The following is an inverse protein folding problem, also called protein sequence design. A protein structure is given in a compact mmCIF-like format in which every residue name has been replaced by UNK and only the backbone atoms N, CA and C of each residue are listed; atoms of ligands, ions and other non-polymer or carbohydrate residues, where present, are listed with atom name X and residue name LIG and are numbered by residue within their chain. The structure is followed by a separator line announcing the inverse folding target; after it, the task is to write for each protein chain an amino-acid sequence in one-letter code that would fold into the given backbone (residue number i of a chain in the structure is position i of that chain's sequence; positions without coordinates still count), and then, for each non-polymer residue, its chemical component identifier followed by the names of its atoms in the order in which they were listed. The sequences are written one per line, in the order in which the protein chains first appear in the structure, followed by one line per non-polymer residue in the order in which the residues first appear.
data_IF_206149513281
#
_entry.id   IF_206149513281
#
_cell.length_a   1.000
_cell.length_b   1.000
_cell.length_c   1.000
_cell.angle_alpha   90.00
_cell.angle_beta   90.00
_cell.angle_gamma   90.00
#
_symmetry.space_group_name_H-M   'P 1'
#
loop_
_entity.id
_entity.type
_entity.pdbx_description
1 polymer ?
#
# COMPACT_ATOMS: atom_id res chain seq x y z
N UNK A 1 23.08 -11.36 12.33
CA UNK A 1 22.02 -10.61 10.95
C UNK A 1 22.43 -11.52 9.99
N UNK A 2 21.73 -11.11 9.01
CA UNK A 2 21.65 -11.72 7.49
C UNK A 2 21.14 -10.55 6.44
N UNK A 3 22.26 -10.64 5.00
CA UNK A 3 22.04 -10.16 4.59
C UNK A 3 21.19 -10.13 3.43
N UNK A 4 20.19 -9.28 3.17
CA UNK A 4 19.22 -9.70 2.28
C UNK A 4 18.99 -9.55 0.70
N UNK A 5 18.72 -10.58 -0.21
CA UNK A 5 19.17 -10.07 -1.75
C UNK A 5 17.49 -9.75 -1.74
N UNK A 6 16.59 -8.70 -2.02
CA UNK A 6 15.49 -8.57 -2.08
C UNK A 6 14.78 -9.23 -3.08
N UNK A 7 13.52 -9.68 -3.95
CA UNK A 7 13.35 -9.45 -5.41
C UNK A 7 12.51 -8.47 -5.73
N UNK A 8 12.87 -7.71 -6.66
CA UNK A 8 12.03 -6.81 -7.44
C UNK A 8 11.08 -7.38 -8.26
N UNK A 9 9.33 -7.04 -7.82
CA UNK A 9 8.38 -7.47 -8.64
C UNK A 9 8.19 -6.28 -9.73
N UNK A 10 8.23 -6.78 -10.91
CA UNK A 10 7.93 -5.85 -12.02
C UNK A 10 6.52 -6.13 -12.61
N UNK A 11 5.47 -5.47 -11.53
CA UNK A 11 3.88 -5.07 -11.98
C UNK A 11 4.08 -4.23 -12.91
N UNK A 12 3.34 -3.71 -14.20
CA UNK A 12 3.05 -2.85 -15.21
C UNK A 12 3.16 -1.50 -14.37
N UNK A 13 2.03 -1.54 -13.15
CA UNK A 13 2.14 -0.11 -12.62
C UNK A 13 3.32 0.52 -12.03
N UNK A 14 4.59 -0.52 -11.71
CA UNK A 14 5.91 -0.14 -11.25
C UNK A 14 6.39 1.14 -12.12
N UNK A 15 6.97 2.40 -11.47
CA UNK A 15 7.75 3.47 -12.12
C UNK A 15 9.37 2.43 -12.31
N UNK A 16 9.42 2.88 -13.72
CA UNK A 16 11.24 2.37 -14.51
C UNK A 16 12.17 3.05 -13.71
N UNK A 17 12.09 4.21 -12.90
CA UNK A 17 13.01 4.22 -12.25
C UNK A 17 13.43 5.11 -10.66
N UNK A 18 12.11 4.66 -9.90
CA UNK A 18 12.39 5.36 -8.79
C UNK A 18 12.93 4.78 -7.97
N UNK A 19 12.99 3.37 -8.11
CA UNK A 19 13.47 1.92 -7.56
C UNK A 19 15.42 1.92 -7.62
N UNK A 20 15.84 2.36 -9.11
CA UNK A 20 16.38 2.60 -9.67
C UNK A 20 17.77 3.85 -9.62
N UNK A 21 16.49 4.61 -9.28
CA UNK A 21 17.24 6.26 -8.23
C UNK A 21 17.57 6.00 -6.98
N UNK A 22 17.06 5.17 -6.27
CA UNK A 22 17.04 5.39 -4.68
C UNK A 22 18.15 4.35 -4.54
N UNK A 23 18.85 3.09 -5.39
CA UNK A 23 19.87 2.03 -6.03
C UNK A 23 21.22 2.89 -6.12
N UNK A 24 20.84 3.83 -6.89
CA UNK A 24 22.18 4.51 -7.61
C UNK A 24 22.61 3.81 -8.36
N UNK A 25 21.73 3.46 -9.66
CA UNK A 25 21.97 2.58 -10.73
C UNK A 25 21.42 2.63 -11.75
N UNK A 26 21.87 2.95 -12.83
CA UNK A 26 20.53 2.99 -14.06
C UNK A 26 19.72 1.82 -14.00
N UNK A 27 18.34 2.50 -14.50
CA UNK A 27 16.99 2.31 -14.72
C UNK A 27 17.50 1.10 -16.20
N UNK A 28 16.71 0.25 -15.65
CA UNK A 28 16.82 -1.40 -16.48
C UNK A 28 15.05 -0.84 -17.95
N UNK A 29 14.55 0.17 -17.73
CA UNK A 29 13.77 0.69 -18.66
C UNK A 29 12.50 -0.33 -18.71
N UNK A 30 12.34 -1.04 -17.77
CA UNK A 30 11.06 -1.71 -17.12
C UNK A 30 10.49 -1.69 -16.10
N UNK A 31 9.28 -1.44 -15.80
CA UNK A 31 8.44 -1.10 -14.70
C UNK A 31 9.05 -2.12 -13.40
N UNK A 32 9.64 -1.43 -12.66
CA UNK A 32 9.82 -1.94 -10.99
C UNK A 32 8.98 -1.45 -9.53
N UNK A 33 8.50 -2.61 -9.64
CA UNK A 33 7.30 -1.73 -9.22
C UNK A 33 7.05 -1.57 -7.29
N UNK A 34 7.82 -2.75 -6.79
CA UNK A 34 8.15 -3.36 -5.35
C UNK A 34 9.15 -4.09 -5.10
N UNK A 35 10.09 -3.25 -4.47
CA UNK A 35 11.69 -4.45 -3.47
C UNK A 35 10.85 -4.81 -2.58
N UNK A 36 10.69 -6.33 -2.15
CA UNK A 36 10.10 -7.09 -1.25
C UNK A 36 11.55 -7.44 -0.24
N UNK A 37 11.15 -7.59 1.14
CA UNK A 37 11.72 -7.37 1.72
C UNK A 37 11.45 -8.30 3.40
N UNK A 38 11.22 -9.53 3.30
CA UNK A 38 10.56 -10.75 3.93
C UNK A 38 10.77 -12.59 3.83
N UNK A 39 10.27 -12.93 3.92
CA UNK A 39 9.94 -14.11 3.85
C UNK A 39 8.57 -14.83 3.29
N UNK A 40 8.54 -13.42 2.88
CA UNK A 40 6.66 -14.08 1.83
C UNK A 40 6.54 -15.55 0.74
N UNK A 41 5.89 -16.26 1.02
CA UNK A 41 6.13 -17.38 0.05
C UNK A 41 6.00 -17.19 -1.31
N UNK A 42 5.34 -15.88 -1.82
CA UNK A 42 5.22 -15.93 -3.08
C UNK A 42 6.75 -15.28 -3.88
N UNK A 43 7.60 -14.82 -2.75
CA UNK A 43 8.92 -14.07 -3.37
C UNK A 43 9.67 -14.18 -2.08
N UNK A 44 10.34 -15.05 -1.10
CA UNK A 44 11.19 -14.75 -0.14
C UNK A 44 12.58 -14.08 -0.46
N UNK A 45 13.25 -13.09 0.17
CA UNK A 45 14.35 -12.77 0.47
C UNK A 45 15.69 -13.83 0.16
N UNK A 46 16.83 -13.75 -0.92
CA UNK A 46 17.54 -14.57 -0.29
C UNK A 46 18.77 -14.09 0.68
N UNK A 47 18.32 -14.40 1.78
CA UNK A 47 19.72 -14.46 2.54
C UNK A 47 21.25 -15.40 2.55
N UNK A 48 21.90 -14.27 2.79
CA UNK A 48 23.83 -14.50 2.86
C UNK A 48 23.98 -14.96 4.91
N UNK A 49 23.91 -16.24 4.46
CA UNK A 49 24.17 -16.76 5.97
C UNK A 49 25.87 -16.71 6.01
N UNK A 50 25.97 -17.33 7.66
CA UNK A 50 27.74 -17.18 7.87
C UNK A 50 28.73 -17.91 7.31
N UNK A 51 28.42 -18.49 6.33
CA UNK A 51 29.43 -19.32 5.70
C UNK A 51 29.54 -18.85 4.07
N UNK A 52 28.78 -17.79 4.10
CA UNK A 52 28.11 -17.13 2.94
C UNK A 52 27.67 -17.93 1.79
N UNK A 53 27.23 -18.80 2.01
CA UNK A 53 25.81 -19.64 1.50
C UNK A 53 24.63 -18.63 1.16
N UNK A 54 23.95 -18.83 0.10
CA UNK A 54 22.67 -17.96 -0.37
C UNK A 54 21.45 -19.16 -0.02
N UNK A 55 20.71 -18.88 0.60
CA UNK A 55 19.39 -19.62 1.31
C UNK A 55 18.09 -19.12 1.18
N UNK A 56 16.66 -19.57 1.26
CA UNK A 56 15.41 -18.39 1.34
C UNK A 56 15.77 -17.75 2.80
N UNK A 57 14.98 -16.77 2.85
CA UNK A 57 14.62 -16.65 4.35
C UNK A 57 13.89 -16.93 4.69
N UNK A 58 12.89 -17.90 4.19
CA UNK A 58 11.73 -18.39 4.54
C UNK A 58 12.74 -20.17 5.08
N UNK A 59 13.76 -20.52 3.86
CA UNK A 59 14.62 -21.53 5.13
C UNK A 59 15.44 -21.49 5.78
N UNK A 60 15.64 -20.57 6.23
CA UNK A 60 16.45 -19.81 7.26
C UNK A 60 15.36 -19.92 8.56
N UNK A 61 14.18 -19.03 8.60
CA UNK A 61 13.64 -19.19 9.41
C UNK A 61 12.77 -20.21 9.78
N UNK A 62 12.67 -21.18 9.11
CA UNK A 62 12.07 -22.47 9.20
C UNK A 62 13.02 -23.74 9.97
N UNK A 63 14.21 -23.27 9.53
CA UNK A 63 15.41 -24.46 10.34
C UNK A 63 15.75 -23.83 12.05
N UNK A 64 15.49 -22.70 12.14
CA UNK A 64 15.40 -22.28 13.38
C UNK A 64 14.12 -20.95 13.91
N UNK A 65 13.22 -21.45 13.82
CA UNK A 65 12.35 -20.43 14.35
C UNK A 65 11.99 -19.90 15.22
N UNK A 66 12.50 -20.39 16.85
CA UNK A 66 12.84 -20.10 17.48
C UNK A 66 13.93 -18.66 17.88
N UNK A 67 15.17 -19.29 17.33
CA UNK A 67 16.25 -18.04 17.27
C UNK A 67 15.87 -16.59 16.12
N UNK A 68 14.83 -17.40 15.21
CA UNK A 68 14.44 -16.34 14.07
C UNK A 68 13.58 -15.47 14.41
N UNK A 69 12.13 -15.87 15.08
CA UNK A 69 10.99 -15.15 15.36
C UNK A 69 10.83 -15.11 16.63
N UNK A 70 11.39 -16.00 17.66
CA UNK A 70 10.92 -15.59 18.98
C UNK A 70 9.80 -16.11 19.74
N UNK A 71 8.64 -15.96 20.42
CA UNK A 71 7.32 -16.28 20.63
C UNK A 71 6.45 -15.51 20.49
N UNK A 72 6.78 -14.74 19.36
CA UNK A 72 5.53 -13.69 18.46
C UNK A 72 5.31 -13.98 17.98
N UNK A 73 5.56 -14.97 16.77
CA UNK A 73 5.10 -15.51 15.84
C UNK A 73 4.74 -16.89 15.75
N UNK A 74 3.62 -17.46 16.25
CA UNK A 74 3.23 -18.27 16.09
C UNK A 74 3.32 -19.33 14.98
N UNK A 75 3.16 -18.77 13.65
CA UNK A 75 2.39 -19.60 12.63
C UNK A 75 3.80 -19.79 11.97
N UNK A 76 4.99 -19.03 12.27
CA UNK A 76 6.34 -19.98 11.51
C UNK A 76 7.08 -19.30 10.67
N UNK A 77 6.59 -18.11 10.24
CA UNK A 77 7.21 -17.24 9.56
C UNK A 77 6.73 -15.51 9.85
N UNK A 78 6.92 -14.51 9.23
CA UNK A 78 7.59 -13.29 9.89
C UNK A 78 6.23 -12.75 9.60
N UNK A 79 5.34 -12.08 10.71
CA UNK A 79 3.95 -11.11 10.92
C UNK A 79 3.72 -10.06 10.07
N UNK A 80 5.12 -9.83 9.26
CA UNK A 80 4.78 -8.73 8.57
C UNK A 80 5.67 -8.85 7.13
N UNK A 81 5.59 -7.98 6.21
CA UNK A 81 6.47 -7.64 5.13
C UNK A 81 6.50 -6.21 4.81
N UNK A 82 8.23 -6.30 4.49
CA UNK A 82 8.20 -4.90 4.18
C UNK A 82 8.42 -4.96 2.77
N UNK A 83 8.11 -3.64 2.27
CA UNK A 83 8.28 -3.49 0.83
C UNK A 83 9.16 -1.78 0.32
N UNK A 84 9.55 -1.33 -0.30
CA UNK A 84 10.12 -0.40 -0.92
C UNK A 84 8.96 -0.24 -2.37
N UNK A 85 7.84 0.60 -2.44
CA UNK A 85 7.14 0.40 -2.98
C UNK A 85 6.86 1.54 -3.66
N UNK A 86 7.38 1.35 -5.31
CA UNK A 86 7.34 2.58 -6.50
C UNK A 86 6.72 2.52 -7.53
N UNK A 87 5.35 3.63 -6.94
CA UNK A 87 4.34 3.78 -7.60
C UNK A 87 4.79 4.43 -9.14
N UNK A 88 4.63 4.20 -10.40
CA UNK A 88 4.57 5.27 -11.25
C UNK A 88 2.99 5.22 -12.18
N UNK A 89 2.45 4.54 -11.89
CA UNK A 89 0.98 4.71 -12.09
C UNK A 89 0.09 4.29 -11.29
N UNK A 90 -1.44 4.69 -11.16
CA UNK A 90 -2.45 4.11 -10.25
C UNK A 90 -2.56 2.61 -10.14
N UNK A 91 -2.78 2.45 -8.79
CA UNK A 91 -2.62 0.76 -8.43
C UNK A 91 -4.37 0.60 -8.10
N UNK A 92 -5.02 -0.79 -8.33
CA UNK A 92 -5.99 -0.67 -8.38
C UNK A 92 -6.98 -0.19 -6.69
N UNK A 93 -8.01 -0.19 -7.01
CA UNK A 93 -8.54 0.43 -5.90
C UNK A 93 -9.17 -1.10 -4.92
N UNK A 94 -8.61 -0.89 -3.69
CA UNK A 94 -8.72 -2.25 -2.80
C UNK A 94 -9.13 -1.86 -1.20
N UNK A 95 -9.49 -2.82 -1.02
CA UNK A 95 -10.11 -3.31 0.46
C UNK A 95 -9.74 -4.46 1.14
N UNK A 96 -9.62 -4.72 1.93
CA UNK A 96 -8.62 -5.61 2.81
C UNK A 96 -10.48 -5.73 3.87
N UNK A 97 -10.06 -7.41 4.14
CA UNK A 97 -10.91 -7.69 4.99
C UNK A 97 -10.73 -7.55 6.83
N UNK A 98 -11.67 -7.83 7.38
CA UNK A 98 -11.19 -7.56 8.63
C UNK A 98 -10.55 -9.23 9.14
N UNK A 99 -9.28 -9.96 10.13
CA UNK A 99 -9.25 -10.84 10.71
C UNK A 99 -10.26 -11.60 10.52
N UNK A 100 -11.66 -11.72 11.33
CA UNK A 100 -12.97 -12.66 11.36
C UNK A 100 -13.48 -12.84 9.76
N UNK A 101 -13.49 -11.62 9.00
CA UNK A 101 -13.98 -12.45 7.61
C UNK A 101 -13.11 -12.78 7.13
N UNK A 102 -11.77 -12.30 6.84
CA UNK A 102 -10.77 -13.34 6.38
C UNK A 102 -10.84 -14.79 6.42
N UNK A 103 -10.77 -15.00 8.37
CA UNK A 103 -11.07 -16.59 7.81
C UNK A 103 -12.10 -17.46 7.89
N UNK A 104 -13.35 -16.78 8.05
CA UNK A 104 -14.23 -17.33 7.24
C UNK A 104 -14.73 -17.30 5.61
N UNK A 105 -13.78 -16.03 5.34
CA UNK A 105 -13.57 -16.08 3.83
C UNK A 105 -13.07 -17.58 3.56
N UNK A 106 -11.98 -17.32 3.99
CA UNK A 106 -11.26 -18.52 3.49
C UNK A 106 -11.69 -19.70 3.66
N UNK A 107 -12.26 -20.12 5.18
CA UNK A 107 -12.78 -21.18 5.68
C UNK A 107 -14.07 -21.52 4.03
N UNK A 108 -14.61 -20.56 3.76
CA UNK A 108 -15.99 -20.65 3.03
C UNK A 108 -15.40 -21.07 1.52
N UNK A 109 -14.31 -20.38 0.71
CA UNK A 109 -13.57 -21.09 -0.33
C UNK A 109 -12.73 -22.28 -0.32
N UNK A 110 -12.16 -22.72 0.72
CA UNK A 110 -11.73 -24.04 0.91
C UNK A 110 -12.58 -25.14 0.67
N UNK A 111 -13.99 -24.75 1.49
CA UNK A 111 -15.22 -25.56 1.97
C UNK A 111 -15.56 -25.76 0.12
N UNK A 112 -15.68 -25.03 -0.64
CA UNK A 112 -16.38 -24.65 -2.00
C UNK A 112 -15.26 -25.60 -3.02
N UNK A 113 -14.11 -25.52 -2.67
CA UNK A 113 -13.07 -25.85 -3.48
C UNK A 113 -12.63 -25.08 -4.74
N UNK A 114 -12.67 -23.49 -4.37
CA UNK A 114 -12.13 -22.64 -4.92
C UNK A 114 -10.70 -22.89 -5.10
N UNK A 115 -9.63 -22.88 -5.95
CA UNK A 115 -8.51 -22.87 -6.06
C UNK A 115 -7.65 -21.61 -5.22
N UNK A 116 -6.99 -21.47 -5.06
CA UNK A 116 -5.83 -20.74 -3.94
C UNK A 116 -5.73 -19.59 -5.69
N UNK A 117 -4.93 -19.74 -6.52
CA UNK A 117 -4.62 -19.15 -7.41
C UNK A 117 -5.72 -19.02 -8.71
N UNK A 118 -7.02 -19.42 -8.47
CA UNK A 118 -8.20 -18.93 -9.23
C UNK A 118 -8.50 -17.43 -9.25
N UNK A 119 -9.06 -17.24 -10.49
CA UNK A 119 -8.71 -15.45 -10.71
C UNK A 119 -9.91 -14.97 -9.83
N UNK A 120 -10.99 -15.74 -9.48
CA UNK A 120 -11.91 -15.22 -8.81
C UNK A 120 -11.63 -15.59 -7.59
N UNK A 121 -10.50 -16.21 -6.87
CA UNK A 121 -10.47 -16.53 -4.87
C UNK A 121 -10.34 -14.83 -4.92
N UNK A 122 -11.46 -15.00 -3.91
CA UNK A 122 -10.88 -13.38 -3.56
C UNK A 122 -10.12 -13.62 -1.32
N UNK A 123 -10.12 -14.82 -0.92
CA UNK A 123 -9.40 -14.99 0.33
C UNK A 123 -8.04 -16.14 0.43
N UNK A 124 -7.00 -15.44 -0.25
CA UNK A 124 -5.46 -16.41 -0.38
C UNK A 124 -4.92 -17.11 1.03
N UNK A 125 -5.08 -16.06 2.25
CA UNK A 125 -4.77 -17.26 3.30
C UNK A 125 -6.03 -16.48 4.20
N UNK A 126 -5.96 -17.17 5.65
CA UNK A 126 -6.92 -16.53 6.82
C UNK A 126 -6.44 -15.25 7.52
N UNK A 127 -5.78 -14.66 7.07
CA UNK A 127 -5.32 -13.38 7.46
C UNK A 127 -5.81 -11.99 7.18
N UNK A 128 -5.59 -11.08 8.11
CA UNK A 128 -6.10 -9.61 7.62
C UNK A 128 -5.11 -9.00 7.28
N UNK A 129 -5.18 -8.25 6.40
CA UNK A 129 -3.92 -7.19 5.54
C UNK A 129 -4.43 -5.61 6.07
N UNK A 130 -3.88 -5.11 7.76
CA UNK A 130 -3.35 -4.30 7.90
C UNK A 130 -1.92 -3.70 7.05
N UNK A 131 -1.70 -2.38 6.70
CA UNK A 131 -0.92 -1.52 5.62
C UNK A 131 -0.57 -0.32 6.33
N UNK A 132 0.27 0.23 6.36
CA UNK A 132 1.46 1.37 6.17
C UNK A 132 1.90 1.83 5.42
N UNK A 133 2.17 3.29 4.72
CA UNK A 133 2.69 3.85 3.79
C UNK A 133 3.77 5.22 4.44
N UNK A 134 4.89 4.77 4.10
CA UNK A 134 5.65 6.07 4.86
C UNK A 134 6.35 6.36 3.32
N UNK A 135 5.87 7.97 3.09
CA UNK A 135 6.57 8.47 2.19
C UNK A 135 7.46 9.27 1.81
N UNK A 136 8.72 8.16 0.92
CA UNK A 136 9.97 8.78 0.67
C UNK A 136 10.28 9.49 -0.70
N UNK A 137 9.35 9.75 -1.23
CA UNK A 137 9.04 11.12 -2.01
C UNK A 137 7.51 11.47 -2.01
N UNK A 138 7.66 12.61 -2.87
CA UNK A 138 6.20 12.75 -2.65
C UNK A 138 5.09 12.23 -3.54
N UNK A 139 4.15 11.38 -2.42
CA UNK A 139 3.17 10.78 -2.61
C UNK A 139 2.11 10.75 -2.54
N UNK A 140 1.47 9.94 -3.86
CA UNK A 140 -0.12 10.20 -3.64
C UNK A 140 -0.88 9.08 -3.99
N UNK A 141 -2.18 8.98 -3.20
CA UNK A 141 -3.18 8.01 -3.31
C UNK A 141 -4.03 8.64 -2.71
N UNK A 142 -5.10 7.45 -2.53
CA UNK A 142 -6.42 7.58 -2.48
C UNK A 142 -6.74 7.00 -0.93
N UNK A 143 -7.80 7.35 -0.40
CA UNK A 143 -7.71 6.89 0.76
C UNK A 143 -8.85 7.00 1.78
N UNK A 144 -9.97 6.12 2.00
CA UNK A 144 -11.20 6.46 2.34
C UNK A 144 -12.27 7.14 1.45
N UNK A 145 -13.16 7.11 1.97
CA UNK A 145 -14.26 7.54 1.41
C UNK A 145 -14.27 9.62 2.03
N UNK A 146 -14.84 10.57 0.75
CA UNK A 146 -15.27 11.45 1.08
C UNK A 146 -16.50 11.83 1.97
N UNK A 147 -16.78 12.57 2.19
CA UNK A 147 -18.32 13.09 2.95
C UNK A 147 -19.03 13.29 1.76
N UNK A 148 -20.45 11.92 2.40
CA UNK A 148 -21.42 11.76 0.86
C UNK A 148 -21.81 13.21 0.98
N UNK A 149 -22.07 14.28 1.40
CA UNK A 149 -22.29 15.73 0.44
C UNK A 149 -21.71 16.07 -0.43
N UNK A 150 -19.90 16.14 0.04
CA UNK A 150 -19.14 16.93 -0.85
C UNK A 150 -18.46 15.78 -2.37
N UNK A 151 -19.14 14.83 -2.07
CA UNK A 151 -18.94 13.93 -3.35
C UNK A 151 -20.43 14.12 -4.04
N UNK A 152 -21.60 13.99 -3.52
CA UNK A 152 -23.02 14.57 -4.77
C UNK A 152 -23.22 15.92 -5.03
N UNK A 153 -22.14 16.66 -4.51
CA UNK A 153 -21.73 18.17 -5.39
C UNK A 153 -20.80 17.70 -6.09
N UNK A 154 -20.23 17.21 -6.64
CA UNK A 154 -18.81 16.61 -7.42
C UNK A 154 -19.75 15.81 -8.16
N UNK A 155 -20.35 15.38 -8.07
CA UNK A 155 -21.02 14.50 -9.42
C UNK A 155 -22.23 15.15 -9.57
N UNK A 156 -23.31 16.18 -8.88
CA UNK A 156 -24.20 17.26 -9.63
C UNK A 156 -23.55 17.82 -10.52
N UNK A 157 -22.16 18.71 -10.27
CA UNK A 157 -21.46 19.13 -10.96
C UNK A 157 -20.83 18.32 -12.51
N UNK A 158 -20.84 17.24 -12.72
CA UNK A 158 -20.32 16.39 -13.73
C UNK A 158 -21.48 16.20 -14.25
N UNK A 159 -22.67 15.66 -13.64
CA UNK A 159 -23.80 15.58 -14.71
C UNK A 159 -24.21 16.81 -15.27
N UNK A 160 -23.95 18.20 -14.68
CA UNK A 160 -24.50 19.32 -15.22
C UNK A 160 -23.85 19.34 -16.57
N UNK A 161 -22.28 19.45 -16.27
CA UNK A 161 -21.63 19.63 -17.07
C UNK A 161 -21.80 18.41 -18.59
N UNK A 162 -21.99 17.14 -18.14
CA UNK A 162 -22.49 16.48 -19.17
C UNK A 162 -23.59 16.57 -20.04
N UNK A 163 -24.86 17.05 -19.38
CA UNK A 163 -25.98 17.55 -20.14
C UNK A 163 -25.56 18.69 -20.97
N UNK A 164 -24.98 19.70 -20.27
CA UNK A 164 -24.34 20.65 -21.24
C UNK A 164 -23.56 20.44 -22.52
N UNK A 165 -22.87 19.36 -22.65
CA UNK A 165 -22.10 18.83 -23.59
C UNK A 165 -22.92 18.40 -24.91
N UNK A 166 -24.04 17.61 -24.49
CA UNK A 166 -25.05 16.60 -25.35
C UNK A 166 -26.10 17.52 -25.76
N UNK A 167 -25.63 19.04 -25.73
CA UNK A 167 -26.57 19.82 -26.68
C UNK A 167 -28.08 19.96 -26.44
N UNK A 168 -28.48 19.53 -24.92
CA UNK A 168 -29.63 19.70 -24.34
C UNK A 168 -30.42 18.07 -24.68
N UNK A 169 -29.43 17.08 -25.08
CA UNK A 169 -29.92 15.36 -25.01
C UNK A 169 -29.27 14.72 -23.64
N UNK A 170 -30.51 14.26 -22.79
CA UNK A 170 -29.84 14.00 -21.69
C UNK A 170 -29.46 12.53 -21.77
N UNK A 171 -27.66 12.39 -21.99
CA UNK A 171 -26.95 11.17 -21.93
C UNK A 171 -27.47 10.29 -20.94
N UNK A 172 -27.25 9.07 -21.14
CA UNK A 172 -27.43 8.01 -19.85
C UNK A 172 -26.73 7.85 -18.59
N UNK A 173 -25.29 8.33 -19.04
CA UNK A 173 -24.47 8.46 -18.08
C UNK A 173 -24.43 9.99 -17.57
N UNK A 174 -25.12 11.26 -18.12
CA UNK A 174 -25.56 12.46 -17.40
C UNK A 174 -26.52 11.63 -16.12
N UNK A 175 -27.84 11.35 -16.55
CA UNK A 175 -28.65 10.73 -15.59
C UNK A 175 -28.00 9.63 -14.58
N UNK A 176 -27.17 8.69 -15.01
CA UNK A 176 -26.43 8.27 -13.96
C UNK A 176 -25.71 9.09 -13.07
N UNK A 177 -24.97 10.16 -13.46
CA UNK A 177 -24.13 10.96 -12.49
C UNK A 177 -25.27 11.81 -11.66
N UNK A 178 -26.53 11.77 -12.20
CA UNK A 178 -27.12 12.88 -11.63
C UNK A 178 -27.96 11.68 -10.46
N UNK A 179 -28.36 10.51 -10.49
CA UNK A 179 -28.50 9.29 -9.82
C UNK A 179 -27.67 9.37 -8.22
N UNK A 180 -26.31 9.09 -8.78
CA UNK A 180 -25.28 8.91 -7.53
C UNK A 180 -25.57 10.07 -7.15
N UNK A 181 -25.31 11.49 -7.44
CA UNK A 181 -25.23 12.66 -6.50
C UNK A 181 -26.65 12.14 -6.01
N UNK A 182 -27.67 12.51 -6.36
CA UNK A 182 -29.03 11.82 -5.53
C UNK A 182 -28.83 10.92 -4.38
N UNK A 183 -28.15 9.92 -4.36
CA UNK A 183 -28.03 8.96 -3.40
C UNK A 183 -27.11 9.48 -2.84
N UNK A 184 -26.30 9.80 -2.96
CA UNK A 184 -24.76 10.65 -1.93
C UNK A 184 -25.68 11.69 -0.83
N UNK A 185 -26.66 12.37 -1.81
CA UNK A 185 -27.55 13.66 -1.04
C UNK A 185 -28.22 12.78 0.15
N UNK A 186 -28.81 11.62 -0.28
CA UNK A 186 -29.50 10.78 1.04
C UNK A 186 -28.48 9.77 1.88
N UNK A 187 -26.95 9.94 1.85
CA UNK A 187 -26.31 9.73 2.69
C UNK A 187 -25.68 8.17 2.31
N UNK A 188 -26.38 7.58 1.00
CA UNK A 188 -26.35 6.03 0.78
C UNK A 188 -24.92 6.14 0.14
N UNK A 189 -23.83 6.12 0.78
CA UNK A 189 -22.81 5.42 0.19
C UNK A 189 -21.92 4.22 -0.47
N UNK A 190 -23.17 3.66 -0.02
CA UNK A 190 -23.17 1.48 0.01
C UNK A 190 -23.45 1.32 -1.27
N UNK A 191 -24.52 1.96 -1.56
CA UNK A 191 -25.44 2.27 -3.01
C UNK A 191 -24.89 2.66 -4.25
N UNK A 192 -24.23 3.92 -3.49
CA UNK A 192 -23.52 5.06 -4.19
C UNK A 192 -22.25 3.87 -5.60
N UNK A 193 -21.29 3.51 -4.71
CA UNK A 193 -19.70 2.96 -4.20
C UNK A 193 -20.81 1.55 -5.38
N UNK A 194 -21.77 0.98 -4.72
CA UNK A 194 -21.75 -0.32 -5.73
C UNK A 194 -22.63 -0.47 -6.92
N UNK A 195 -22.97 0.60 -6.93
CA UNK A 195 -24.43 1.04 -8.12
C UNK A 195 -23.12 1.84 -9.19
N UNK A 196 -21.89 2.29 -9.08
CA UNK A 196 -20.84 2.82 -9.82
C UNK A 196 -19.91 1.29 -10.70
N UNK A 197 -19.80 0.18 -9.62
CA UNK A 197 -19.20 -1.00 -9.77
C UNK A 197 -19.68 -2.05 -10.64
N UNK A 198 -21.52 -2.17 -10.44
CA UNK A 198 -22.26 -2.91 -11.31
C UNK A 198 -22.04 -3.18 -12.47
N UNK A 199 -21.76 -4.36 -12.99
CA UNK A 199 -21.57 -4.43 -14.19
C UNK A 199 -22.33 -3.97 -15.24
N UNK A 200 -23.93 -3.91 -14.90
CA UNK A 200 -25.14 -4.04 -15.58
C UNK A 200 -25.28 -2.58 -15.39
N UNK A 201 -24.60 -2.03 -14.90
CA UNK A 201 -24.78 -0.45 -14.95
C UNK A 201 -24.30 0.41 -16.27
N UNK A 202 -24.63 1.60 -15.77
CA UNK A 202 -24.25 2.54 -17.38
C UNK A 202 -22.82 2.92 -17.40
N UNK A 203 -21.85 2.71 -15.90
CA UNK A 203 -20.30 2.57 -16.10
C UNK A 203 -19.85 2.15 -16.20
N UNK A 204 -20.09 0.54 -16.78
CA UNK A 204 -19.47 -0.59 -17.41
C UNK A 204 -19.99 -0.64 -18.74
N UNK A 205 -20.57 0.57 -19.40
CA UNK A 205 -20.86 0.56 -20.80
C UNK A 205 -19.90 0.98 -21.77
N UNK A 206 -19.27 0.83 -22.39
CA UNK A 206 -18.32 1.14 -23.79
C UNK A 206 -18.53 2.90 -24.20
N UNK A 207 -17.42 3.57 -23.84
CA UNK A 207 -17.57 4.60 -23.96
C UNK A 207 -18.27 5.53 -22.83
N UNK A 208 -18.60 5.05 -21.77
CA UNK A 208 -19.61 5.55 -20.52
C UNK A 208 -17.72 6.58 -19.79
N UNK A 209 -16.91 6.44 -19.53
CA UNK A 209 -16.07 6.84 -18.75
C UNK A 209 -15.23 7.82 -19.47
N UNK A 210 -15.16 7.37 -20.68
CA UNK A 210 -15.11 7.98 -21.80
C UNK A 210 -15.76 9.82 -22.00
N UNK A 211 -17.18 9.69 -21.66
CA UNK A 211 -18.08 10.78 -21.75
C UNK A 211 -17.37 11.82 -20.60
N UNK A 212 -17.13 11.05 -19.02
CA UNK A 212 -16.92 11.56 -18.10
C UNK A 212 -15.51 12.58 -18.00
N UNK A 213 -14.27 12.13 -18.71
CA UNK A 213 -13.46 12.11 -19.40
C UNK A 213 -12.87 13.36 -20.26
N UNK A 214 -13.95 13.41 -21.61
CA UNK A 214 -13.68 14.07 -22.77
C UNK A 214 -14.70 15.39 -21.68
N UNK A 215 -15.35 15.46 -20.75
CA UNK A 215 -16.09 16.70 -19.90
C UNK A 215 -15.10 17.16 -19.04
N UNK A 216 -14.44 16.58 -18.59
CA UNK A 216 -13.82 17.31 -17.30
C UNK A 216 -12.39 17.92 -17.98
N UNK A 217 -12.18 17.11 -19.44
CA UNK A 217 -10.88 18.06 -20.37
C UNK A 217 -11.54 18.93 -21.11
N UNK A 218 -12.59 19.15 -21.39
CA UNK A 218 -13.37 20.61 -21.42
C UNK A 218 -13.54 21.59 -20.45
N UNK A 219 -13.94 20.99 -19.28
CA UNK A 219 -14.36 21.85 -17.97
C UNK A 219 -12.86 21.69 -17.47
N UNK A 220 -11.89 22.05 -17.57
CA UNK A 220 -10.80 22.07 -16.97
C UNK A 220 -10.73 22.58 -15.37
N UNK A 221 -11.56 23.97 -15.46
CA UNK A 221 -11.97 24.51 -13.86
C UNK A 221 -12.77 23.50 -12.98
N UNK A 222 -13.17 22.50 -13.22
CA UNK A 222 -13.57 21.08 -12.32
C UNK A 222 -12.81 20.46 -11.54
N UNK A 223 -11.84 20.18 -12.49
CA UNK A 223 -10.99 19.25 -11.92
C UNK A 223 -9.77 20.33 -11.38
N UNK A 224 -9.64 21.90 -11.55
CA UNK A 224 -8.79 22.38 -10.42
C UNK A 224 -9.43 22.63 -9.16
N UNK A 225 -11.02 22.97 -8.94
CA UNK A 225 -11.65 23.04 -7.71
C UNK A 225 -11.74 22.08 -6.96
N UNK A 226 -11.97 20.38 -7.80
CA UNK A 226 -12.14 19.06 -6.92
C UNK A 226 -11.24 18.12 -7.17
N UNK A 227 -9.92 18.35 -6.30
CA UNK A 227 -8.91 17.21 -6.35
C UNK A 227 -9.26 15.79 -6.74
N UNK A 228 -10.77 15.13 -6.35
CA UNK A 228 -10.76 14.01 -7.03
C UNK A 228 -11.73 13.62 -8.75
N UNK A 229 -11.86 14.90 -8.94
CA UNK A 229 -12.28 15.13 -10.61
C UNK A 229 -10.48 14.69 -11.30
N UNK A 230 -9.69 15.70 -10.63
CA UNK A 230 -8.37 15.84 -10.87
C UNK A 230 -8.18 14.41 -10.89
N UNK A 231 -8.30 13.39 -9.78
CA UNK A 231 -7.90 12.06 -9.84
C UNK A 231 -8.79 11.19 -10.44
N UNK A 232 -9.91 11.25 -10.97
CA UNK A 232 -10.09 10.78 -11.99
C UNK A 232 -9.67 10.58 -13.36
N UNK A 233 -9.48 11.98 -13.71
CA UNK A 233 -8.62 12.46 -15.11
C UNK A 233 -7.49 11.63 -14.91
N UNK A 234 -6.50 11.56 -14.21
CA UNK A 234 -5.33 10.83 -13.52
C UNK A 234 -5.14 9.54 -13.94
N UNK A 235 -6.65 8.98 -13.09
CA UNK A 235 -6.86 7.44 -13.30
C UNK A 235 -7.15 6.45 -14.58
N UNK A 236 -7.99 7.53 -15.42
CA UNK A 236 -8.44 7.02 -16.87
C UNK A 236 -7.27 7.19 -17.42
N UNK A 237 -5.86 8.00 -17.88
CA UNK A 237 -4.78 8.03 -18.35
C UNK A 237 -4.16 6.55 -18.68
N UNK A 238 -4.69 5.78 -17.32
CA UNK A 238 -3.90 4.74 -17.25
C UNK A 238 -5.02 3.48 -17.20
N UNK A 239 -6.45 3.80 -17.29
CA UNK A 239 -7.50 2.93 -16.94
C UNK A 239 -9.04 3.76 -17.47
N UNK A 240 -8.60 3.76 -18.87
CA UNK A 240 -9.87 4.97 -19.72
C UNK A 240 -10.96 4.30 -19.65
N UNK A 241 -11.22 3.08 -19.60
CA UNK A 241 -12.96 2.76 -19.72
C UNK A 241 -13.08 1.66 -18.31
N UNK A 242 -12.67 2.01 -17.16
CA UNK A 242 -13.10 1.10 -16.25
C UNK A 242 -13.59 2.06 -15.18
N UNK A 243 -14.73 1.32 -14.44
CA UNK A 243 -15.52 2.05 -13.80
C UNK A 243 -14.75 2.66 -12.19
N UNK A 244 -14.31 2.18 -12.25
CA UNK A 244 -13.01 2.52 -10.81
C UNK A 244 -12.50 3.85 -10.80
N UNK A 245 -12.61 4.55 -12.43
CA UNK A 245 -12.00 5.76 -12.43
C UNK A 245 -13.35 6.76 -11.87
N UNK A 246 -14.30 6.39 -12.11
CA UNK A 246 -15.40 6.79 -11.29
C UNK A 246 -16.03 7.00 -9.91
N UNK A 247 -15.52 6.06 -9.53
CA UNK A 247 -15.34 5.30 -8.45
C UNK A 247 -13.80 6.23 -7.50
N UNK A 248 -13.06 6.90 -8.68
CA UNK A 248 -12.40 7.39 -7.46
C UNK A 248 -12.74 8.89 -7.12
N UNK A 249 -14.08 9.41 -7.96
CA UNK A 249 -14.69 10.17 -7.36
C UNK A 249 -15.45 10.36 -5.86
N UNK A 250 -15.27 9.57 -5.15
CA UNK A 250 -16.06 9.27 -3.90
C UNK A 250 -14.72 9.20 -2.77
N UNK A 251 -13.38 9.05 -3.06
CA UNK A 251 -12.80 9.07 -2.67
C UNK A 251 -12.10 10.03 -2.14
N UNK A 252 -11.17 10.35 -1.23
CA UNK A 252 -10.37 11.13 -0.65
C UNK A 252 -8.98 11.22 -1.07
N UNK A 253 -8.31 11.77 -2.41
CA UNK A 253 -6.94 12.26 -2.38
C UNK A 253 -6.16 12.48 -1.16
N UNK A 254 -4.80 12.06 -1.19
CA UNK A 254 -3.92 12.24 -0.25
C UNK A 254 -3.06 12.35 -0.78
N UNK A 255 -1.98 14.06 -0.60
CA UNK A 255 -0.49 14.01 -1.13
C UNK A 255 0.16 14.17 0.15
N UNK A 256 1.28 13.52 -0.08
CA UNK A 256 1.71 13.22 1.21
C UNK A 256 3.73 13.42 0.59
N UNK A 257 3.87 14.84 2.15
CA UNK A 257 5.05 14.81 1.94
C UNK A 257 6.39 13.63 2.35
N UNK A 258 7.58 13.63 1.83
CA UNK A 258 8.86 13.04 2.65
C UNK A 258 8.40 13.02 3.91
N UNK A 259 8.71 11.65 4.57
CA UNK A 259 8.49 11.42 6.22
C UNK A 259 6.92 11.57 6.69
N UNK A 260 6.11 12.00 5.57
CA UNK A 260 4.60 11.56 6.14
C UNK A 260 4.44 10.11 6.04
N UNK A 261 3.46 9.84 6.75
CA UNK A 261 3.06 8.08 6.42
C UNK A 261 1.30 8.23 6.88
N UNK A 262 0.49 7.42 6.56
CA UNK A 262 -1.05 6.62 6.45
C UNK A 262 -0.75 5.06 6.78
N UNK A 263 -1.88 4.88 7.78
CA UNK A 263 -2.09 3.58 7.85
C UNK A 263 -3.30 3.10 6.71
N UNK A 264 -3.86 2.19 6.99
CA UNK A 264 -5.00 1.61 6.15
C UNK A 264 -5.53 0.19 6.68
N UNK A 265 -6.70 0.67 8.00
CA UNK A 265 -7.28 -0.83 8.06
C UNK A 265 -8.37 -1.61 7.72
N UNK A 266 -8.67 -2.22 8.05
CA UNK A 266 -9.83 -3.23 7.33
C UNK A 266 -10.67 -2.30 7.27
N UNK A 267 -10.89 -3.02 5.80
CA UNK A 267 -12.91 -2.03 5.46
C UNK A 267 -12.00 -0.63 4.87
N UNK A 268 -10.79 -0.22 4.75
CA UNK A 268 -10.70 1.23 3.87
C UNK A 268 -10.27 1.09 2.50
N UNK A 269 -11.25 1.74 1.76
CA UNK A 269 -10.81 1.68 0.41
C UNK A 269 -9.93 2.74 0.18
N UNK A 270 -9.11 2.22 -0.67
CA UNK A 270 -7.89 3.02 -1.09
C UNK A 270 -7.06 2.61 -2.12
N UNK A 271 -6.25 3.56 -2.75
CA UNK A 271 -5.46 3.17 -3.53
C UNK A 271 -4.06 4.02 -3.78
N UNK A 272 -2.90 3.60 -4.23
CA UNK A 272 -1.47 4.50 -4.19
C UNK A 272 -2.22 4.98 -6.11
N UNK A 273 -1.09 5.77 -5.88
CA UNK A 273 -1.55 6.28 -7.53
C UNK A 273 -0.06 6.86 -7.96
N UNK A 274 0.99 7.72 -7.50
CA UNK A 274 2.22 8.05 -7.29
C UNK A 274 3.72 7.81 -6.32
N UNK A 275 4.72 8.10 -6.72
CA UNK A 275 5.46 8.02 -5.50
C UNK A 275 6.21 6.71 -5.23
N UNK A 276 7.14 6.79 -4.13
CA UNK A 276 8.05 6.09 -3.87
C UNK A 276 7.87 6.14 -2.29
N UNK A 277 7.53 4.94 -1.42
CA UNK A 277 7.34 4.83 -0.31
C UNK A 277 8.04 3.41 0.44
N UNK A 278 8.07 3.28 2.12
CA UNK A 278 8.33 2.39 2.72
C UNK A 278 6.89 1.80 3.07
N UNK A 279 6.42 0.57 2.33
CA UNK A 279 5.19 -0.19 2.92
C UNK A 279 5.55 -0.83 3.75
N UNK A 280 4.80 -1.29 4.70
CA UNK A 280 4.74 -2.48 5.83
C UNK A 280 3.63 -2.95 6.11
N UNK A 281 3.27 -4.17 5.78
CA UNK A 281 1.92 -4.38 6.28
C UNK A 281 1.91 -5.83 7.02
N UNK A 282 1.04 -6.56 7.41
CA UNK A 282 0.77 -7.70 8.04
C UNK A 282 1.20 -8.79 6.77
N UNK A 283 1.59 -10.04 6.99
CA UNK A 283 1.80 -11.06 6.29
C UNK A 283 0.32 -12.02 5.68
N UNK A 284 -0.10 -11.35 4.70
CA UNK A 284 -1.54 -11.35 3.66
C UNK A 284 -1.41 -11.44 2.29
N UNK A 285 -2.25 -11.81 1.73
CA UNK A 285 -2.43 -11.70 -0.17
C UNK A 285 -3.90 -11.40 -0.28
N UNK A 286 -4.82 -11.07 0.96
CA UNK A 286 -6.13 -10.98 0.63
C UNK A 286 -6.39 -9.67 0.17
N UNK A 287 -6.95 -9.34 -1.04
CA UNK A 287 -7.26 -8.21 -1.68
C UNK A 287 -8.70 -8.22 -2.93
N UNK A 288 -9.41 -7.51 -1.76
CA UNK A 288 -11.08 -7.30 -2.32
C UNK A 288 -10.64 -5.84 -3.51
N UNK A 289 -10.78 -6.27 -5.19
CA UNK A 289 -10.34 -5.15 -5.93
C UNK A 289 -12.44 -4.29 -6.37
N UNK A 290 -12.17 -2.56 -5.85
CA UNK A 290 -12.82 -2.21 -6.51
C UNK A 290 -12.63 -1.07 -7.72
N UNK A 291 -12.15 -1.71 -8.35
CA UNK A 291 -11.73 -0.91 -9.84
C UNK A 291 -10.03 -0.41 -10.13
N UNK A 292 -10.10 0.09 -11.46
CA UNK A 292 -8.70 0.63 -11.91
C UNK A 292 -7.88 -1.03 -12.42
N UNK A 293 -8.61 -1.94 -12.36
CA UNK A 293 -8.13 -3.25 -12.48
C UNK A 293 -8.37 -4.08 -13.61
N UNK A 294 -8.29 -5.13 -14.71
CA UNK A 294 -7.96 -5.98 -15.95
C UNK A 294 -8.56 -7.25 -14.73
N UNK A 295 -8.55 -7.45 -13.29
CA UNK A 295 -8.36 -8.41 -12.52
C UNK A 295 -9.96 -8.52 -12.29
N UNK A 296 -10.70 -9.69 -10.94
CA UNK A 296 -11.51 -10.36 -10.97
C UNK A 296 -12.46 -8.45 -10.10
N UNK A 297 -13.77 -8.49 -10.18
CA UNK A 297 -13.98 -7.50 -8.69
C UNK A 297 -15.04 -8.36 -8.59
N UNK A 298 -15.11 -8.46 -7.12
CA UNK A 298 -16.53 -9.31 -6.60
C UNK A 298 -17.37 -8.02 -5.83
N UNK A 299 -18.48 -7.59 -6.39
CA UNK A 299 -19.44 -6.39 -5.76
C UNK A 299 -19.79 -6.42 -4.88
N UNK A 300 -20.57 -8.00 -4.50
CA UNK A 300 -21.05 -8.63 -3.48
C UNK A 300 -19.73 -8.70 -2.29
N UNK A 301 -18.76 -9.24 -2.30
CA UNK A 301 -18.44 -9.28 -1.33
C UNK A 301 -17.46 -8.18 -0.71
N UNK A 302 -17.41 -6.82 -1.86
CA UNK A 302 -17.00 -5.85 -1.23
C UNK A 302 -17.85 -4.89 -0.76
N UNK A 303 -19.11 -5.09 -1.10
CA UNK A 303 -20.11 -4.71 -0.02
C UNK A 303 -20.37 -5.10 1.67
N UNK A 304 -19.58 -6.37 1.72
CA UNK A 304 -19.49 -7.16 2.83
C UNK A 304 -18.24 -6.55 3.79
N UNK A 305 -17.18 -6.23 3.10
CA UNK A 305 -15.48 -6.36 3.53
C UNK A 305 -15.62 -4.39 3.76
N UNK A 306 -16.04 -3.27 3.15
CA UNK A 306 -15.50 -1.96 3.15
C UNK A 306 -16.48 -1.57 4.10
N UNK A 307 -15.85 -0.46 4.83
CA UNK A 307 -16.63 0.04 6.10
C UNK A 307 -17.17 1.48 5.07
N UNK A 308 -18.48 2.00 4.52
CA UNK A 308 -18.91 2.38 4.24
C UNK A 308 -19.33 3.52 5.04
N UNK A 309 -18.49 4.36 5.48
CA UNK A 309 -18.35 5.51 6.15
C UNK A 309 -16.99 6.72 5.82
N UNK A 310 -17.25 8.24 5.95
CA UNK A 310 -16.98 9.05 5.21
C UNK A 310 -15.41 9.41 6.94
N UNK A 311 -14.60 8.43 7.32
CA UNK A 311 -13.85 8.84 8.51
C UNK A 311 -12.64 9.77 7.81
N UNK A 312 -11.56 10.29 8.66
CA UNK A 312 -10.60 10.94 8.59
C UNK A 312 -9.51 10.19 7.85
N UNK A 313 -8.96 10.46 7.56
CA UNK A 313 -7.63 9.86 6.45
C UNK A 313 -7.04 9.46 7.75
N UNK A 314 -6.53 7.82 7.72
CA UNK A 314 -5.38 7.36 9.43
C UNK A 314 -3.85 8.20 8.40
N UNK A 315 -4.27 9.07 9.25
CA UNK A 315 -2.23 9.46 9.27
C UNK A 315 -1.76 8.39 10.84
N UNK A 316 -0.52 8.56 10.24
CA UNK A 316 0.49 7.95 11.82
C UNK A 316 1.33 8.69 12.18
N UNK A 317 1.50 9.62 12.98
CA UNK A 317 2.39 10.97 13.08
C UNK A 317 3.64 9.58 14.07
N UNK A 318 4.80 11.09 13.30
CA UNK A 318 6.26 9.74 13.63
C UNK A 318 6.08 10.69 16.02
N UNK A 319 6.17 9.43 16.31
CA UNK A 319 6.84 9.50 17.72
C UNK A 319 8.06 9.32 18.10
N UNK A 320 9.20 10.71 18.40
CA UNK A 320 10.31 10.81 18.82
C UNK A 320 10.79 9.82 20.09
N UNK A 321 11.72 8.83 19.59
CA UNK A 321 11.69 7.23 20.48
C UNK A 321 13.31 8.09 21.37
N UNK A 322 13.93 8.40 20.30
CA UNK A 322 16.15 9.04 21.01
C UNK A 322 16.19 9.97 19.92
N UNK A 323 17.47 10.14 19.89
CA UNK A 323 17.56 11.78 18.93
C UNK A 323 17.90 11.02 17.69
N UNK A 324 17.37 11.65 17.11
CA UNK A 324 17.73 10.95 15.39
C UNK A 324 16.48 10.05 15.07
N UNK A 325 15.58 9.10 16.41
CA UNK A 325 14.93 8.22 16.08
C UNK A 325 13.44 8.66 16.11
N UNK A 326 13.02 8.03 15.10
CA UNK A 326 11.38 8.07 15.45
C UNK A 326 10.69 6.66 15.10
N UNK A 327 9.76 6.48 15.62
CA UNK A 327 8.92 5.22 15.66
C UNK A 327 8.02 5.90 14.83
N UNK A 328 6.73 4.84 14.06
CA UNK A 328 5.42 4.90 13.77
C UNK A 328 4.82 3.96 13.61
N UNK A 329 3.68 4.03 14.64
CA UNK A 329 3.27 3.20 15.49
C UNK A 329 1.62 3.41 15.04
N UNK A 330 1.16 2.40 13.58
CA UNK A 330 -0.15 2.43 13.32
C UNK A 330 -0.96 1.43 14.37
N UNK A 331 -1.80 1.63 14.74
CA UNK A 331 -3.20 1.07 15.71
C UNK A 331 -2.82 -0.41 15.61
N UNK A 332 -2.18 -1.60 15.02
CA UNK A 332 -2.12 -2.64 14.52
C UNK A 332 -0.48 -3.29 15.83
N UNK A 333 -0.95 -5.12 15.59
CA UNK A 333 -0.25 -5.80 16.33
C UNK A 333 0.65 -5.98 15.62
N UNK A 334 1.09 -6.07 14.45
CA UNK A 334 1.50 -7.19 13.47
C UNK A 334 2.71 -6.07 13.35
N UNK A 335 3.34 -5.09 13.50
CA UNK A 335 4.22 -4.38 13.13
C UNK A 335 4.05 -2.73 13.65
N UNK A 336 5.66 -2.25 13.90
CA UNK A 336 6.03 -1.13 14.33
C UNK A 336 7.45 -0.69 12.82
N UNK A 337 7.59 0.39 12.54
CA UNK A 337 8.40 1.16 11.53
C UNK A 337 9.27 2.07 12.66
N UNK A 338 10.39 1.96 12.61
CA UNK A 338 11.43 2.57 13.48
C UNK A 338 12.14 3.48 12.22
N UNK A 339 12.87 4.87 11.80
CA UNK A 339 13.25 5.41 11.49
C UNK A 339 14.51 6.54 11.75
N UNK A 340 15.98 5.93 11.50
CA UNK A 340 17.17 6.75 11.96
C UNK A 340 17.14 7.46 10.71
N UNK A 341 17.73 9.09 11.29
CA UNK A 341 18.31 10.22 10.42
C UNK A 341 19.24 10.19 11.01
N UNK A 342 20.54 9.82 10.08
CA UNK A 342 21.81 10.04 10.89
C UNK A 342 22.66 11.19 10.32
N UNK A 343 23.21 12.35 10.62
CA UNK A 343 23.37 13.33 10.02
C UNK A 343 25.19 13.69 10.30
N UNK A 344 25.64 12.67 11.31
CA UNK A 344 27.26 12.77 11.56
C UNK A 344 27.52 11.17 12.05
N UNK A 345 28.61 10.83 12.29
CA UNK A 345 28.47 9.50 12.54
C UNK A 345 29.15 9.14 13.99
N UNK A 346 27.52 9.68 14.66
CA UNK A 346 27.52 9.46 16.11
C UNK A 346 27.01 8.26 15.83
N UNK A 347 26.59 6.86 16.49
CA UNK A 347 26.21 5.94 17.32
C UNK A 347 24.65 6.05 17.72
N UNK A 348 24.00 5.53 17.15
CA UNK A 348 22.05 5.52 17.92
C UNK A 348 22.24 4.36 18.09
N UNK A 349 21.10 3.87 19.10
CA UNK A 349 20.82 2.60 19.35
C UNK A 349 19.17 2.14 19.15
N UNK A 350 18.62 1.50 18.28
CA UNK A 350 17.35 1.44 17.79
C UNK A 350 16.82 0.39 18.73
N UNK A 351 15.81 0.31 19.45
CA UNK A 351 15.01 -0.95 20.27
C UNK A 351 14.02 -1.18 19.03
N UNK A 352 14.48 -2.58 18.68
CA UNK A 352 13.58 -4.05 17.85
C UNK A 352 13.25 -4.79 18.89
N UNK A 353 12.65 -4.82 18.16
CA UNK A 353 11.51 -5.83 19.06
C UNK A 353 10.95 -7.10 18.13
N UNK A 354 11.27 -8.21 19.10
CA UNK A 354 11.01 -9.60 18.11
C UNK A 354 11.97 -9.43 16.66
N UNK A 355 11.67 -10.47 15.79
CA UNK A 355 12.13 -10.14 14.36
C UNK A 355 12.32 -8.99 13.94
N UNK A 356 13.44 -8.82 12.89
CA UNK A 356 13.20 -7.30 12.02
C UNK A 356 13.92 -7.53 10.76
N UNK A 357 13.80 -6.05 10.65
CA UNK A 357 14.00 -6.11 8.97
C UNK A 357 14.45 -4.71 8.83
N UNK A 358 16.03 -4.24 8.01
CA UNK A 358 16.40 -2.83 8.60
C UNK A 358 16.65 -2.88 6.69
N UNK A 359 16.31 -1.64 6.48
CA UNK A 359 16.34 -1.41 4.96
C UNK A 359 17.24 -0.03 5.44
N UNK A 360 18.82 0.41 4.24
CA UNK A 360 18.82 1.76 3.93
C UNK A 360 18.19 2.49 2.60
N UNK A 361 17.75 3.84 3.07
CA UNK A 361 16.84 4.25 2.00
C UNK A 361 17.68 5.31 1.37
N UNK A 362 18.97 6.15 1.96
CA UNK A 362 19.69 7.32 1.69
C UNK A 362 20.95 6.75 2.44
N UNK A 363 21.78 7.50 1.67
CA UNK A 363 23.30 7.13 2.02
C UNK A 363 23.80 6.16 1.99
N UNK A 364 24.87 5.63 2.96
CA UNK A 364 25.41 4.13 3.68
C UNK A 364 25.74 4.94 4.98
N UNK A 365 25.07 3.14 5.86
CA UNK A 365 25.12 2.86 7.24
C UNK A 365 25.55 1.90 7.83
N UNK A 366 26.09 1.71 8.76
CA UNK A 366 27.09 0.30 9.29
C UNK A 366 25.79 0.17 10.19
N UNK A 367 25.44 -1.06 10.74
CA UNK A 367 24.17 -1.38 11.61
C UNK A 367 25.63 -2.74 12.41
N UNK A 368 25.18 -2.81 13.35
CA UNK A 368 25.95 -3.29 14.08
C UNK A 368 24.62 -3.60 15.33
N UNK A 369 25.14 -5.42 15.56
CA UNK A 369 24.07 -6.14 16.50
C UNK A 369 24.81 -7.51 16.96
N UNK A 370 24.52 -7.95 18.11
CA UNK A 370 25.18 -8.95 18.81
C UNK A 370 26.60 -9.21 18.52
N UNK A 371 27.64 -8.35 18.06
CA UNK A 371 28.80 -8.64 17.77
C UNK A 371 29.07 -8.44 16.22
N UNK A 372 28.23 -8.80 15.52
CA UNK A 372 28.12 -8.77 14.11
C UNK A 372 28.28 -6.82 13.37
N UNK A 373 28.73 -6.78 12.50
CA UNK A 373 28.87 -5.31 11.84
C UNK A 373 28.58 -5.44 10.12
N UNK A 374 27.62 -4.96 9.37
CA UNK A 374 27.53 -4.87 8.03
C UNK A 374 27.14 -3.52 7.65
N UNK A 375 27.61 -2.93 6.64
CA UNK A 375 27.86 -1.55 5.74
C UNK A 375 26.72 -2.18 4.93
N UNK A 376 25.82 -0.89 4.49
CA UNK A 376 24.54 -1.21 4.07
C UNK A 376 24.38 0.03 2.63
N UNK A 377 23.90 0.28 1.41
CA UNK A 377 23.63 1.10 0.68
C UNK A 377 22.22 1.35 0.96
N UNK A 378 21.61 2.37 -0.52
CA UNK A 378 20.54 2.32 -0.33
C UNK A 378 19.87 1.41 -1.24
N UNK A 379 18.45 0.60 -0.39
CA UNK A 379 18.40 -0.35 -0.63
C UNK A 379 18.45 -1.83 -0.53
N UNK A 380 19.48 -1.82 0.27
CA UNK A 380 19.77 -2.69 0.63
C UNK A 380 19.67 -3.13 2.04
N UNK A 381 19.76 -4.02 2.67
CA UNK A 381 18.96 -4.54 3.63
C UNK A 381 19.19 -5.90 4.21
N UNK A 382 19.12 -5.81 5.93
CA UNK A 382 19.30 -7.26 6.69
C UNK A 382 18.26 -7.69 7.33
N UNK A 383 18.10 -9.09 7.58
CA UNK A 383 17.14 -9.63 8.76
C UNK A 383 17.90 -9.68 10.03
N UNK A 384 16.83 -9.30 10.88
CA UNK A 384 17.54 -9.43 12.93
C UNK A 384 16.89 -10.31 12.99
N UNK A 385 17.19 -11.50 13.47
CA UNK A 385 16.59 -12.66 14.29
C UNK A 385 16.07 -12.03 15.69
N UNK A 386 15.00 -12.63 16.11
CA UNK A 386 14.17 -12.27 17.54
C UNK A 386 15.42 -12.18 18.57
N UNK A 387 16.45 -13.49 18.39
CA UNK A 387 17.22 -13.91 19.69
C UNK A 387 18.73 -12.45 19.91
N UNK A 388 18.65 -12.20 18.25
CA UNK A 388 19.42 -11.25 18.53
C UNK A 388 19.22 -9.83 18.70
N UNK A 389 18.02 -9.63 18.38
CA UNK A 389 17.62 -8.44 18.77
C UNK A 389 16.96 -7.96 20.29
N UNK A 390 16.63 -9.20 21.11
CA UNK A 390 16.90 -9.35 21.81
C UNK A 390 18.26 -9.50 23.33
N UNK A 391 19.45 -9.13 22.53
CA UNK A 391 20.42 -8.97 23.36
C UNK A 391 20.56 -7.68 23.35
N UNK A 392 20.45 -7.11 22.65
CA UNK A 392 20.31 -5.48 23.16
C UNK A 392 20.18 -4.71 21.99
N UNK A 393 20.20 -3.15 21.56
CA UNK A 393 19.59 -2.02 20.94
C UNK A 393 20.48 -2.59 19.27
N UNK A 394 20.07 -2.34 17.78
CA UNK A 394 20.74 -2.38 17.12
C UNK A 394 21.23 -0.86 16.99
N UNK A 395 22.81 -1.05 16.63
CA UNK A 395 23.76 0.39 16.73
C UNK A 395 23.33 0.22 15.20
N UNK A 396 23.28 1.79 15.06
CA UNK A 396 23.64 2.42 13.28
C UNK A 396 23.94 3.58 13.71
N UNK A 397 25.01 4.14 12.43
CA UNK A 397 25.84 4.86 12.46
C UNK A 397 25.67 5.36 10.68
N UNK A 398 26.01 6.84 10.47
CA UNK A 398 26.14 6.93 8.98
C UNK A 398 27.78 6.64 8.93
N UNK A 399 28.17 6.27 7.91
CA UNK A 399 29.28 6.01 7.13
C UNK A 399 30.21 7.32 7.33
N UNK A 400 31.00 7.32 7.34
CA UNK A 400 32.21 8.95 7.78
C UNK A 400 31.63 9.87 6.23
N UNK A 401 31.19 11.17 6.87
CA UNK A 401 31.25 12.26 5.79
C UNK A 401 29.78 12.39 4.94
N UNK A 402 29.04 11.16 5.11
CA UNK A 402 27.74 11.48 4.44
C UNK A 402 26.26 11.05 5.29
N UNK A 403 25.30 12.23 5.47
CA UNK A 403 24.07 11.59 6.08
C UNK A 403 23.42 9.91 5.38
N UNK A 404 22.72 9.18 6.36
CA UNK A 404 22.39 8.13 6.09
C UNK A 404 21.06 8.12 6.68
N UNK A 405 19.98 7.33 6.27
CA UNK A 405 18.48 6.69 6.40
C UNK A 405 18.36 5.69 6.31
N UNK A 406 17.70 4.68 7.81
CA UNK A 406 17.66 3.50 8.39
C UNK A 406 16.19 3.31 8.83
N UNK A 407 15.23 2.83 7.61
CA UNK A 407 14.29 1.99 8.03
C UNK A 407 14.23 0.83 8.75
N UNK A 408 13.35 0.52 10.06
CA UNK A 408 13.48 -1.03 10.81
C UNK A 408 12.04 -1.31 10.63
N UNK A 409 11.82 -2.22 10.11
CA UNK A 409 10.40 -3.01 10.77
C UNK A 409 10.68 -4.03 11.37
N UNK A 410 9.82 -3.57 13.03
CA UNK A 410 9.64 -5.15 13.54
C UNK A 410 8.33 -4.88 14.68
N UNK A 411 8.41 -5.61 15.82
CA UNK A 411 7.05 -5.92 16.17
C UNK A 411 6.77 -4.80 17.10
N UNK A 412 5.78 -4.17 17.59
CA UNK A 412 5.59 -3.03 18.70
C UNK A 412 5.71 -3.29 19.70
N UNK A 413 6.24 -2.11 20.27
CA UNK A 413 6.11 -2.41 22.01
C UNK A 413 4.61 -2.85 22.71
N UNK A 414 4.95 -4.00 23.37
CA UNK A 414 4.16 -4.78 23.94
C UNK A 414 3.38 -3.62 25.04
#
# INVERSE_FOLDING_TARGET
MHVLKPVIRDYAWGSPTLLADLQGREPTGRPEAELWLGDHPGAPCVAVVADGARVGLDEVVAADPERCLGPAAPEGRLPFLMKLLAAGAPLSIQAHPTLEQARAGFAAEEAAGVPVDAPERNYKDANHKPEMLLALTPFSAMCGFRSPEVSSDSFEALARALTERADGDTSAVAVAAARISQTLAAGDLEDAFTSILDPDSVWGAPGAVAQVVDVLRAAPDLAERDPSLATALEAAQHHPDDPGVVVAILLNRVDLAPGQAIHLPAGNVHAYLHGLGVEVMAASDNVLRGGLTPKHVDVPELRRVVTFEALPVPSTEPERVADSVVAFRPPFEEFELLQATLEDDAVHGLDVHGPGIAVVTRGTASLALAGQEIELGPGEAVFLPAAETASGPLAVRAAAGAPATVHVAGLPRG
#
